data_IF_490665744902
#
_entry.id   IF_490665744902
#
_cell.length_a   1.000
_cell.length_b   1.000
_cell.length_c   1.000
_cell.angle_alpha   90.00
_cell.angle_beta   90.00
_cell.angle_gamma   90.00
#
_symmetry.space_group_name_H-M   'P 1'
#
loop_
_entity.id
_entity.type
_entity.pdbx_description
1 polymer ?
#
# COMPACT_ATOMS: atom_id res chain seq x y z
N UNK A 1 -1.53 -22.59 12.38
CA UNK A 1 -0.78 -22.55 11.70
C UNK A 1 -0.02 -21.45 10.79
N UNK A 2 1.54 -21.13 10.98
CA UNK A 2 2.21 -20.01 10.91
C UNK A 2 1.93 -19.19 9.40
N UNK A 3 2.14 -18.14 9.77
CA UNK A 3 1.91 -17.17 8.36
C UNK A 3 3.50 -17.38 7.62
N UNK A 4 3.05 -17.65 6.78
CA UNK A 4 4.36 -17.36 5.68
C UNK A 4 4.79 -16.46 5.38
N UNK A 5 5.93 -16.16 5.51
CA UNK A 5 7.06 -14.75 5.11
C UNK A 5 7.30 -14.98 3.71
N UNK A 6 7.27 -14.50 2.39
CA UNK A 6 7.49 -13.70 1.66
C UNK A 6 8.69 -12.98 1.41
N UNK A 7 9.80 -13.20 0.14
CA UNK A 7 11.35 -12.80 0.28
C UNK A 7 12.03 -13.39 -0.83
N UNK A 8 12.81 -12.86 -1.50
CA UNK A 8 13.63 -13.22 -2.49
C UNK A 8 12.77 -13.35 -3.72
N UNK A 9 12.56 -14.01 -4.24
CA UNK A 9 12.46 -14.80 -5.35
C UNK A 9 11.53 -16.25 -5.35
N UNK A 10 10.45 -15.72 -3.78
CA UNK A 10 10.42 -17.21 -3.15
C UNK A 10 8.73 -17.02 -3.41
N UNK A 11 8.06 -16.25 -4.49
CA UNK A 11 6.66 -16.07 -4.61
C UNK A 11 6.89 -14.77 -5.85
N UNK A 12 5.97 -14.95 -6.77
CA UNK A 12 5.55 -13.84 -8.07
C UNK A 12 4.19 -13.55 -7.23
N UNK A 13 3.68 -12.18 -7.48
CA UNK A 13 2.77 -11.12 -6.87
C UNK A 13 2.60 -10.22 -8.43
N UNK A 14 1.18 -10.42 -8.30
CA UNK A 14 0.54 -9.88 -9.87
C UNK A 14 -0.31 -9.00 -8.96
N UNK A 15 -0.90 -7.73 -9.92
CA UNK A 15 -2.16 -7.30 -9.79
C UNK A 15 -3.38 -7.43 -9.87
N UNK A 16 -4.23 -7.80 -8.69
CA UNK A 16 -5.18 -8.16 -9.04
C UNK A 16 -6.06 -7.07 -9.29
N UNK A 17 -6.27 -6.00 -8.84
CA UNK A 17 -7.30 -4.54 -8.84
C UNK A 17 -6.47 -3.78 -8.65
N UNK A 18 -6.80 -2.47 -8.24
CA UNK A 18 -6.49 -1.37 -8.03
C UNK A 18 -5.67 -1.36 -6.46
N UNK A 19 -6.09 -2.35 -4.99
CA UNK A 19 -5.30 -2.39 -4.42
C UNK A 19 -5.25 -3.56 -3.66
N UNK A 20 -5.50 -4.41 -4.67
CA UNK A 20 -5.52 -6.29 -4.53
C UNK A 20 -4.32 -6.79 -4.97
N UNK A 21 -4.01 -7.99 -5.15
CA UNK A 21 -2.73 -8.64 -5.63
C UNK A 21 -3.21 -10.38 -5.05
N UNK A 22 -2.78 -10.94 -6.24
CA UNK A 22 -2.60 -12.17 -6.44
C UNK A 22 -1.07 -12.77 -5.90
N UNK A 23 -0.92 -13.81 -5.52
CA UNK A 23 0.30 -14.15 -5.16
C UNK A 23 0.54 -16.08 -5.23
N UNK A 24 1.54 -16.49 -6.10
CA UNK A 24 1.55 -17.43 -6.27
C UNK A 24 2.81 -17.89 -5.59
N UNK A 25 2.96 -18.65 -4.59
CA UNK A 25 4.22 -19.30 -3.68
C UNK A 25 5.01 -20.67 -4.89
N UNK A 26 6.11 -20.62 -4.55
CA UNK A 26 6.82 -21.40 -5.34
C UNK A 26 6.82 -23.02 -4.62
N UNK A 27 6.07 -23.04 -3.19
CA UNK A 27 5.62 -24.66 -2.88
C UNK A 27 3.99 -24.93 -3.43
N UNK A 28 3.32 -24.00 -4.34
CA UNK A 28 2.51 -24.44 -4.91
C UNK A 28 1.06 -23.76 -4.48
N UNK A 29 1.12 -22.91 -2.94
CA UNK A 29 0.25 -22.46 -2.37
C UNK A 29 0.02 -21.06 -3.22
N UNK A 30 -1.15 -21.16 -3.31
CA UNK A 30 -2.18 -19.49 -4.15
C UNK A 30 -2.80 -18.63 -2.81
N UNK A 31 -3.03 -17.57 -2.40
CA UNK A 31 -3.86 -16.84 -2.53
C UNK A 31 -4.36 -15.50 -3.32
N UNK A 32 -5.41 -15.54 -3.24
CA UNK A 32 -6.35 -14.61 -4.07
C UNK A 32 -6.79 -13.45 -3.97
N UNK A 33 -6.69 -11.94 -4.67
CA UNK A 33 -7.33 -11.32 -4.11
C UNK A 33 -7.09 -10.28 -2.44
N UNK A 34 -5.84 -10.52 -2.36
CA UNK A 34 -5.21 -10.30 -1.01
C UNK A 34 -4.79 -8.62 -1.05
N UNK A 35 -5.25 -7.54 0.15
CA UNK A 35 -5.05 -6.70 0.02
C UNK A 35 -3.57 -6.72 1.22
N UNK A 36 -2.45 -6.03 0.99
CA UNK A 36 -1.26 -5.34 0.73
C UNK A 36 -1.30 -4.15 1.90
N UNK A 37 -0.83 -4.40 3.10
CA UNK A 37 -0.98 -3.52 4.50
C UNK A 37 0.50 -3.23 4.69
N UNK A 38 0.44 -1.76 4.88
CA UNK A 38 1.93 -1.43 6.25
C UNK A 38 1.54 -2.08 7.79
N UNK A 39 2.32 -2.75 8.55
CA UNK A 39 2.59 -3.04 9.28
C UNK A 39 2.87 -2.18 10.22
N UNK A 40 4.01 -1.37 9.77
CA UNK A 40 4.64 -0.25 10.43
C UNK A 40 4.20 1.01 9.52
N UNK A 41 3.01 1.89 9.38
CA UNK A 41 2.82 2.91 8.35
C UNK A 41 3.73 4.21 8.48
N UNK A 42 4.35 4.20 9.09
CA UNK A 42 5.60 5.66 9.34
C UNK A 42 6.86 4.87 9.75
N UNK A 43 7.19 4.20 9.93
CA UNK A 43 8.92 3.63 9.98
C UNK A 43 9.40 2.36 8.89
N UNK A 44 8.35 0.97 8.56
CA UNK A 44 8.28 0.50 7.67
C UNK A 44 7.81 0.73 6.80
N UNK A 45 8.06 1.79 6.02
CA UNK A 45 7.04 1.89 4.61
C UNK A 45 7.38 0.63 3.59
N UNK A 46 8.36 0.20 3.61
CA UNK A 46 8.84 -1.28 2.90
C UNK A 46 9.35 -2.56 3.45
N UNK A 47 8.65 -2.69 4.56
CA UNK A 47 9.40 -3.69 5.53
C UNK A 47 8.20 -3.96 6.38
N UNK A 48 7.75 -5.04 6.34
CA UNK A 48 6.31 -6.09 7.32
C UNK A 48 5.35 -5.84 6.27
N UNK A 49 4.78 -5.92 5.31
CA UNK A 49 3.80 -5.65 4.42
C UNK A 49 2.80 -6.53 4.34
N UNK A 50 1.77 -7.09 5.43
CA UNK A 50 0.91 -7.91 5.45
C UNK A 50 -0.16 -8.22 4.59
N UNK A 51 -0.28 -8.92 3.95
CA UNK A 51 -1.13 -9.71 3.14
C UNK A 51 -2.76 -10.33 3.83
N UNK A 52 -3.54 -9.77 3.51
CA UNK A 52 -4.68 -9.89 4.42
C UNK A 52 -5.59 -10.37 3.30
N UNK A 53 -6.69 -11.53 3.36
CA UNK A 53 -7.47 -12.54 3.05
C UNK A 53 -8.98 -11.33 2.58
N UNK A 54 -10.38 -11.65 2.51
CA UNK A 54 -11.33 -11.12 2.52
C UNK A 54 -12.18 -11.03 3.81
N UNK A 55 -11.56 -11.69 5.03
CA UNK A 55 -12.37 -11.96 6.16
C UNK A 55 -11.01 -10.95 6.96
N UNK A 56 -10.39 -10.50 6.60
CA UNK A 56 -9.10 -9.28 7.06
C UNK A 56 -8.24 -9.78 7.56
N UNK A 57 -8.20 -11.80 7.42
CA UNK A 57 -7.18 -12.51 8.14
C UNK A 57 -5.72 -12.54 7.57
N UNK A 58 -4.56 -12.31 8.07
CA UNK A 58 -3.03 -12.47 7.54
C UNK A 58 -2.97 -13.71 6.90
N UNK A 59 -2.54 -13.76 5.77
CA UNK A 59 -2.28 -15.14 4.91
C UNK A 59 -0.88 -15.25 4.72
N UNK A 60 -0.43 -14.06 4.61
CA UNK A 60 1.12 -14.00 4.76
C UNK A 60 2.18 -12.87 4.72
N UNK A 61 3.29 -12.86 4.96
CA UNK A 61 3.94 -11.31 4.90
C UNK A 61 5.17 -11.35 4.35
N UNK A 62 4.95 -9.97 3.57
CA UNK A 62 6.22 -9.63 3.00
C UNK A 62 7.14 -8.98 3.87
N UNK A 63 8.36 -9.65 3.55
CA UNK A 63 9.30 -9.02 4.92
C UNK A 63 10.31 -7.76 4.14
N UNK A 64 10.48 -7.54 3.29
CA UNK A 64 10.92 -6.46 2.91
C UNK A 64 10.59 -6.61 1.20
N UNK A 65 10.10 -5.54 0.55
CA UNK A 65 9.71 -4.97 -0.70
C UNK A 65 10.76 -5.20 -1.61
N UNK A 66 12.31 -4.39 -1.54
CA UNK A 66 13.15 -4.55 -1.93
C UNK A 66 14.12 -5.62 -1.88
N UNK A 67 13.58 -7.02 -1.44
CA UNK A 67 14.11 -7.80 -1.56
C UNK A 67 13.31 -8.87 -3.04
N UNK A 68 11.77 -8.25 -3.51
CA UNK A 68 11.40 -8.66 -4.08
C UNK A 68 12.05 -8.58 -5.75
N UNK A 69 11.51 -9.69 -6.65
CA UNK A 69 11.25 -9.08 -7.74
C UNK A 69 10.53 -7.80 -8.39
N UNK A 70 11.43 -7.19 -9.87
CA UNK A 70 10.92 -5.91 -10.08
C UNK A 70 9.41 -6.11 -10.21
N UNK A 71 8.64 -6.54 -11.05
CA UNK A 71 7.24 -6.84 -11.40
C UNK A 71 6.52 -7.24 -10.01
N UNK A 72 7.01 -7.88 -9.20
CA UNK A 72 6.18 -8.20 -7.82
C UNK A 72 6.43 -6.87 -6.72
N UNK A 73 7.56 -6.75 -6.72
CA UNK A 73 7.47 -5.25 -6.14
C UNK A 73 7.11 -4.41 -6.66
N UNK A 74 6.77 -4.25 -7.96
CA UNK A 74 5.86 -2.78 -8.65
C UNK A 74 4.34 -3.49 -8.18
N UNK A 75 3.77 -4.41 -8.10
CA UNK A 75 2.81 -4.62 -7.63
C UNK A 75 1.97 -4.22 -6.49
N UNK A 76 3.11 -4.49 -5.57
CA UNK A 76 2.57 -4.04 -4.28
C UNK A 76 2.81 -2.75 -3.70
N UNK A 77 3.74 -1.92 -4.35
CA UNK A 77 4.15 -0.92 -4.17
C UNK A 77 3.22 -0.14 -4.88
N UNK A 78 2.43 -0.33 -5.92
CA UNK A 78 0.97 0.29 -6.47
C UNK A 78 -0.12 0.12 -5.66
N UNK A 79 -0.28 -0.98 -5.43
CA UNK A 79 -1.11 -1.27 -4.04
C UNK A 79 -1.79 -0.50 -3.27
N UNK A 80 -0.13 -0.43 -2.48
CA UNK A 80 0.46 0.59 -1.17
C UNK A 80 -0.27 2.12 -1.83
N UNK A 81 0.31 2.79 -2.74
CA UNK A 81 0.57 4.19 -2.98
C UNK A 81 -1.08 4.41 -3.11
N UNK A 82 -1.64 3.72 -3.76
CA UNK A 82 -3.25 3.53 -3.79
C UNK A 82 -3.69 3.76 -2.55
N UNK A 83 -3.54 2.59 -1.63
CA UNK A 83 -4.43 2.54 -0.26
C UNK A 83 -4.18 4.15 0.49
N UNK A 84 -2.67 3.84 0.75
CA UNK A 84 -2.21 5.31 1.92
C UNK A 84 -2.09 6.41 0.79
N UNK A 85 -3.14 6.93 -0.19
CA UNK A 85 -2.71 7.98 -1.05
C UNK A 85 -2.54 9.22 0.24
N UNK A 86 -1.43 9.59 0.31
CA UNK A 86 -1.47 10.74 0.90
C UNK A 86 -0.86 11.98 -0.17
N UNK A 87 -1.71 13.12 -0.85
CA UNK A 87 -1.84 13.67 -1.83
C UNK A 87 -0.50 14.77 -1.53
N UNK A 88 0.42 15.14 -2.56
CA UNK A 88 1.54 16.00 -1.75
C UNK A 88 0.84 17.14 -2.19
N UNK A 89 0.72 18.65 -1.34
CA UNK A 89 0.46 19.87 -1.78
C UNK A 89 1.78 20.05 -2.93
N UNK A 90 1.20 21.08 -4.05
CA UNK A 90 2.49 21.48 -4.69
C UNK A 90 2.04 22.93 -4.47
N UNK A 91 0.97 23.54 -4.47
CA UNK A 91 0.49 24.87 -4.73
C UNK A 91 -0.40 24.98 -3.69
N UNK A 92 -0.39 26.37 -2.74
CA UNK A 92 -1.33 26.84 -2.30
C UNK A 92 -2.41 28.11 -2.55
N UNK A 93 -3.51 27.92 -2.72
CA UNK A 93 -4.50 28.69 -3.82
C UNK A 93 -4.78 29.71 -2.51
N UNK A 94 -5.43 29.32 -1.37
CA UNK A 94 -5.48 30.24 -0.78
C UNK A 94 -5.53 29.49 1.24
N UNK A 95 -5.90 29.93 2.51
CA UNK A 95 -5.70 29.50 3.45
C UNK A 95 -7.04 30.91 4.09
N UNK A 96 -7.79 30.26 4.74
CA UNK A 96 -8.47 30.61 5.56
C UNK A 96 -8.59 30.39 6.80
N UNK A 97 -8.13 30.82 8.19
CA UNK A 97 -8.80 30.65 9.56
C UNK A 97 -9.95 31.26 9.53
N UNK A 98 -11.05 30.14 10.12
CA UNK A 98 -12.38 30.51 10.34
C UNK A 98 -12.69 30.05 11.60
N UNK A 99 -13.22 30.66 12.85
CA UNK A 99 -13.42 30.14 14.20
C UNK A 99 -12.53 29.11 14.81
N UNK A 100 -10.92 29.11 14.32
CA UNK A 100 -9.86 28.51 14.82
C UNK A 100 -9.50 27.59 13.79
N UNK A 101 -10.32 26.92 12.60
CA UNK A 101 -10.22 25.83 11.62
C UNK A 101 -9.72 26.83 10.82
N UNK A 102 -8.64 26.50 10.06
CA UNK A 102 -8.01 26.00 8.82
C UNK A 102 -8.03 25.79 7.68
N UNK A 103 -8.90 26.35 6.75
CA UNK A 103 -9.02 25.98 5.14
C UNK A 103 -8.21 26.31 4.20
N UNK A 104 -7.90 25.05 4.29
CA UNK A 104 -6.78 25.42 2.81
C UNK A 104 -7.40 24.92 1.33
N UNK A 105 -7.76 25.65 0.59
CA UNK A 105 -7.49 25.18 -1.53
C UNK A 105 -6.24 25.20 -1.65
N UNK A 106 -5.71 24.51 -2.65
CA UNK A 106 -4.40 23.83 -2.96
C UNK A 106 -4.69 23.09 -4.05
N UNK A 107 -3.49 22.91 -4.74
CA UNK A 107 -3.13 21.91 -5.87
C UNK A 107 -2.56 21.19 -5.11
N UNK A 108 -2.73 19.51 -5.71
CA UNK A 108 -1.76 18.21 -5.06
C UNK A 108 -1.39 17.79 -6.57
N UNK A 109 -0.27 16.95 -6.15
CA UNK A 109 0.25 15.99 -7.14
C UNK A 109 -1.08 15.27 -7.81
N UNK A 110 -2.34 14.75 -7.16
CA UNK A 110 -3.50 14.10 -7.32
C UNK A 110 -4.64 15.40 -7.61
N UNK A 111 -4.38 16.46 -8.14
CA UNK A 111 -5.84 17.38 -8.97
C UNK A 111 -5.56 18.35 -7.21
N UNK A 112 -6.87 19.17 -7.78
CA UNK A 112 -7.02 20.50 -6.73
C UNK A 112 -7.73 19.66 -5.53
N UNK A 113 -7.70 19.82 -4.43
CA UNK A 113 -8.36 20.05 -3.04
C UNK A 113 -8.56 21.19 -2.09
N UNK A 114 -10.01 20.57 -1.64
CA UNK A 114 -9.88 21.84 -0.29
C UNK A 114 -9.54 21.03 0.76
N UNK A 115 -9.16 21.51 2.06
CA UNK A 115 -8.80 20.91 3.37
C UNK A 115 -9.71 21.81 4.21
N UNK A 116 -10.25 21.29 5.36
CA UNK A 116 -11.12 21.77 6.43
C UNK A 116 -10.65 21.57 7.75
#
# INVERSE_FOLDING_TARGET
>A
MKVPYIQGDNAKIERADLTHVNVTMYDGRKFENVQPRRLFPISGLRKYITLLDFEEKEVAIIRNLDTLMEDSKNAVDQCLNQYYLVPKIIRLYEIKEISGNINMHVLTDKGERKFE
#
